data_IF_936984180384
#
_entry.id   IF_936984180384
#
_cell.length_a   1.000
_cell.length_b   1.000
_cell.length_c   1.000
_cell.angle_alpha   90.00
_cell.angle_beta   90.00
_cell.angle_gamma   90.00
#
_symmetry.space_group_name_H-M   'P 1'
#
loop_
_entity.id
_entity.type
_entity.pdbx_description
1 polymer ?
#
# COMPACT_ATOMS: atom_id res chain seq x y z
N UNK A 1 -7.94 0.10 10.18
CA UNK A 1 -8.80 0.40 8.89
C UNK A 1 -9.83 -1.14 8.37
N UNK A 2 -10.44 -1.03 7.65
CA UNK A 2 -11.57 -1.94 6.96
C UNK A 2 -10.85 -3.06 6.02
N UNK A 3 -10.41 -4.24 6.91
CA UNK A 3 -10.14 -5.39 5.61
C UNK A 3 -10.67 -4.98 4.46
N UNK A 4 -9.97 -5.36 2.97
CA UNK A 4 -10.50 -5.32 1.50
C UNK A 4 -11.55 -6.94 2.02
N UNK A 5 -13.04 -7.41 2.00
CA UNK A 5 -13.74 -8.28 2.47
C UNK A 5 -12.93 -9.30 1.22
N UNK A 6 -13.49 -10.96 1.64
CA UNK A 6 -12.57 -11.43 0.61
C UNK A 6 -13.53 -11.98 -0.43
N UNK A 7 -14.81 -11.50 -0.58
CA UNK A 7 -15.68 -11.85 -1.70
C UNK A 7 -15.79 -10.33 -2.58
N UNK A 8 -15.29 -10.61 -3.91
CA UNK A 8 -14.87 -9.43 -4.79
C UNK A 8 -16.27 -8.65 -5.25
N UNK A 9 -17.09 -9.82 -5.20
CA UNK A 9 -18.93 -9.51 -5.94
C UNK A 9 -19.72 -8.75 -5.07
N UNK A 10 -19.39 -8.19 -3.81
CA UNK A 10 -20.57 -7.88 -2.85
C UNK A 10 -20.03 -6.69 -2.29
N UNK A 11 -18.86 -6.54 -2.88
CA UNK A 11 -17.97 -5.06 -2.38
C UNK A 11 -18.52 -4.09 -2.95
N UNK A 12 -19.55 -2.91 -1.64
CA UNK A 12 -19.52 -1.65 -2.11
C UNK A 12 -18.59 -0.83 -2.37
N UNK A 13 -18.01 -0.95 -3.46
CA UNK A 13 -17.07 0.21 -4.44
C UNK A 13 -17.04 1.60 -3.49
N UNK A 14 -18.14 2.19 -3.64
CA UNK A 14 -18.47 3.81 -3.29
C UNK A 14 -18.17 3.93 -1.74
N UNK A 15 -18.89 2.94 -0.75
CA UNK A 15 -18.53 2.62 0.89
C UNK A 15 -17.03 2.84 0.56
N UNK A 16 -16.33 2.41 -0.25
CA UNK A 16 -15.02 2.16 0.53
C UNK A 16 -13.88 3.00 -0.31
N UNK A 17 -14.17 3.90 -0.90
CA UNK A 17 -13.57 5.70 -1.95
C UNK A 17 -14.33 6.59 -0.35
N UNK A 18 -15.65 6.37 -0.10
CA UNK A 18 -15.95 7.37 1.37
C UNK A 18 -15.18 6.82 2.28
N UNK A 19 -15.17 5.99 2.71
CA UNK A 19 -14.01 5.32 3.62
C UNK A 19 -12.38 5.46 3.36
N UNK A 20 -11.96 5.81 2.23
CA UNK A 20 -10.63 6.14 1.99
C UNK A 20 -9.93 7.79 2.35
N UNK A 21 -11.74 8.78 1.66
CA UNK A 21 -11.66 9.92 1.40
C UNK A 21 -12.12 10.57 3.25
N UNK A 22 -12.62 9.58 4.17
CA UNK A 22 -13.08 9.98 5.33
C UNK A 22 -12.12 10.06 6.24
N UNK A 23 -11.01 8.25 6.11
CA UNK A 23 -9.66 8.21 6.80
C UNK A 23 -8.76 8.14 6.13
N UNK A 24 -8.62 9.65 5.80
CA UNK A 24 -7.02 9.56 5.22
C UNK A 24 -5.61 9.15 6.03
N UNK A 25 -5.10 8.36 5.19
CA UNK A 25 -3.77 7.98 5.91
C UNK A 25 -2.47 8.66 5.94
N UNK A 26 -1.73 8.86 7.09
CA UNK A 26 -0.49 10.36 6.90
C UNK A 26 0.59 9.85 5.50
N UNK A 27 0.06 9.63 4.93
CA UNK A 27 1.31 9.80 3.60
C UNK A 27 2.10 11.04 3.20
N UNK A 28 2.76 11.31 2.73
CA UNK A 28 3.29 12.48 2.09
C UNK A 28 2.84 12.80 0.61
N UNK A 29 2.12 13.60 0.17
CA UNK A 29 1.46 14.22 -0.80
C UNK A 29 2.00 13.45 -2.10
N UNK A 30 3.41 13.36 -2.56
CA UNK A 30 4.08 12.55 -3.42
C UNK A 30 3.75 10.97 -3.82
N UNK A 31 3.45 10.49 -2.63
CA UNK A 31 2.85 8.87 -2.98
C UNK A 31 1.32 9.03 -3.37
N UNK A 32 1.00 10.37 -2.99
CA UNK A 32 -0.64 9.97 -3.60
C UNK A 32 -0.36 10.18 -5.64
N UNK A 33 0.57 11.26 -5.94
CA UNK A 33 0.60 11.18 -7.43
C UNK A 33 1.12 10.43 -8.42
N UNK A 34 2.19 9.37 -7.08
CA UNK A 34 2.69 8.39 -7.37
C UNK A 34 1.34 7.22 -7.92
N UNK A 35 0.47 6.96 -7.00
CA UNK A 35 -0.17 6.01 -7.13
C UNK A 35 -1.48 6.53 -8.18
N UNK A 36 -1.91 7.83 -8.62
CA UNK A 36 -2.78 8.19 -9.02
C UNK A 36 -2.10 7.94 -10.62
N UNK A 37 -0.86 7.65 -11.31
CA UNK A 37 -0.27 7.35 -12.63
C UNK A 37 -1.22 6.21 -13.07
N UNK A 38 -1.19 5.47 -12.43
CA UNK A 38 -1.51 4.01 -13.62
C UNK A 38 -2.42 3.61 -13.63
N UNK A 39 -3.74 4.16 -12.27
CA UNK A 39 -4.66 4.54 -12.16
C UNK A 39 -5.97 5.71 -13.49
N UNK A 40 -4.94 6.84 -13.74
CA UNK A 40 -5.36 7.80 -14.49
C UNK A 40 -4.64 7.56 -15.68
N UNK A 41 -4.17 6.79 -15.99
CA UNK A 41 -3.24 6.17 -17.54
C UNK A 41 -4.50 4.63 -17.93
N UNK A 42 -4.68 3.93 -17.06
CA UNK A 42 -6.24 3.10 -17.35
C UNK A 42 -7.77 3.99 -17.72
N UNK A 43 -7.88 4.61 -16.93
CA UNK A 43 -9.03 5.63 -16.79
C UNK A 43 -9.12 6.53 -18.33
N UNK A 44 -7.79 6.87 -18.39
CA UNK A 44 -7.62 7.79 -20.35
C UNK A 44 -7.58 6.90 -21.50
N UNK A 45 -7.00 5.74 -21.30
CA UNK A 45 -7.20 4.51 -22.59
C UNK A 45 -8.47 4.49 -22.39
N UNK A 46 -9.72 3.78 -21.49
CA UNK A 46 -10.86 3.77 -21.38
C UNK A 46 -11.41 5.09 -21.92
N UNK A 47 -11.62 5.92 -21.80
CA UNK A 47 -11.93 7.01 -21.97
C UNK A 47 -11.75 7.55 -24.02
N UNK A 48 -10.41 7.36 -24.19
CA UNK A 48 -10.10 7.62 -25.92
C UNK A 48 -10.52 6.17 -27.02
N UNK A 49 -11.02 4.76 -25.75
CA UNK A 49 -11.19 4.02 -26.76
C UNK A 49 -12.56 4.15 -27.58
N UNK A 50 -13.54 4.60 -26.02
CA UNK A 50 -15.05 4.77 -26.47
C UNK A 50 -15.03 5.94 -27.18
N UNK A 51 -14.45 6.98 -27.35
CA UNK A 51 -14.04 8.68 -28.13
C UNK A 51 -14.08 8.14 -29.70
N UNK A 52 -13.69 6.73 -29.81
CA UNK A 52 -13.93 6.46 -31.96
C UNK A 52 -14.98 6.48 -31.99
N UNK A 53 -16.25 5.92 -31.34
CA UNK A 53 -17.89 5.87 -31.84
C UNK A 53 -18.22 7.01 -32.07
N UNK A 54 -17.86 8.16 -30.42
CA UNK A 54 -18.38 9.46 -30.69
C UNK A 54 -17.68 10.26 -32.25
N UNK A 55 -16.59 10.02 -32.71
CA UNK A 55 -16.13 10.21 -33.54
C UNK A 55 -16.49 9.93 -34.65
N UNK A 56 -16.51 7.86 -35.39
CA UNK A 56 -17.61 7.37 -35.68
C UNK A 56 -18.78 8.48 -36.41
N UNK A 57 -19.58 8.61 -35.62
CA UNK A 57 -20.93 8.71 -35.56
C UNK A 57 -21.25 10.01 -35.92
N UNK A 58 -20.14 11.20 -35.54
CA UNK A 58 -19.65 12.59 -35.80
C UNK A 58 -19.46 12.72 -37.36
N UNK A 59 -19.14 11.56 -38.21
CA UNK A 59 -18.25 11.77 -39.52
C UNK A 59 -20.26 11.08 -40.08
N UNK A 60 -20.97 10.01 -39.66
CA UNK A 60 -21.67 10.02 -39.83
C UNK A 60 -23.12 10.85 -40.10
N UNK A 61 -23.03 11.47 -38.80
CA UNK A 61 -24.53 12.78 -38.32
C UNK A 61 -24.26 13.42 -39.73
N UNK A 62 -25.70 13.41 -40.00
CA UNK A 62 -26.18 14.58 -41.36
C UNK A 62 -25.99 15.80 -40.49
N UNK A 63 -25.75 16.58 -41.73
CA UNK A 63 -25.39 18.25 -41.91
C UNK A 63 -26.87 18.68 -41.51
N UNK A 64 -27.95 18.33 -40.65
CA UNK A 64 -29.01 18.82 -40.68
C UNK A 64 -29.35 19.88 -39.42
N UNK A 65 -29.40 21.12 -40.00
CA UNK A 65 -30.40 21.95 -39.04
C UNK A 65 -29.78 22.75 -38.15
N UNK A 66 -27.73 22.84 -38.56
CA UNK A 66 -26.99 23.43 -37.23
C UNK A 66 -28.15 25.18 -37.68
N UNK A 67 -28.43 25.42 -37.04
CA UNK A 67 -29.46 26.89 -37.46
C UNK A 67 -29.14 27.32 -38.41
N UNK A 68 -29.07 27.95 -39.42
CA UNK A 68 -29.35 28.45 -40.60
C UNK A 68 -29.58 30.10 -39.67
N UNK A 69 -28.46 30.27 -39.36
CA UNK A 69 -28.50 31.16 -38.23
C UNK A 69 -29.40 32.65 -39.11
N UNK A 70 -30.35 32.59 -38.64
CA UNK A 70 -31.91 33.57 -38.59
C UNK A 70 -31.45 34.53 -37.55
N UNK A 71 -30.27 35.73 -38.45
CA UNK A 71 -29.65 36.77 -38.02
C UNK A 71 -31.61 37.14 -37.40
N UNK A 72 -31.16 38.01 -36.01
CA UNK A 72 -32.74 38.72 -35.70
C UNK A 72 -33.09 37.60 -34.60
N UNK A 73 -33.30 37.58 -33.59
CA UNK A 73 -33.66 38.04 -32.02
C UNK A 73 -32.77 38.06 -31.15
N UNK A 74 -32.94 39.78 -31.26
CA UNK A 74 -32.53 40.48 -29.64
C UNK A 74 -33.48 40.09 -28.78
N UNK A 75 -32.60 39.37 -27.30
CA UNK A 75 -33.85 39.29 -26.55
C UNK A 75 -33.26 38.16 -25.45
N UNK A 76 -32.97 38.55 -24.20
CA UNK A 76 -32.99 37.69 -22.77
C UNK A 76 -32.28 36.63 -23.00
N UNK A 77 -31.12 36.87 -21.78
CA UNK A 77 -30.44 36.34 -20.78
C UNK A 77 -30.70 35.10 -20.91
N UNK A 78 -30.58 34.13 -22.27
CA UNK A 78 -30.25 32.33 -22.02
C UNK A 78 -28.50 32.49 -21.19
N UNK A 79 -29.22 32.26 -20.09
CA UNK A 79 -27.41 31.56 -19.45
C UNK A 79 -26.72 30.35 -20.36
N UNK A 80 -25.73 30.87 -20.60
CA UNK A 80 -25.14 29.86 -21.58
C UNK A 80 -24.31 29.27 -20.49
N UNK A 81 -25.37 28.01 -20.70
CA UNK A 81 -24.26 26.70 -20.77
C UNK A 81 -23.15 26.60 -21.44
N UNK A 82 -22.01 26.64 -21.50
CA UNK A 82 -21.01 26.46 -22.47
C UNK A 82 -21.34 25.31 -23.06
N UNK A 83 -22.13 25.18 -24.44
CA UNK A 83 -22.39 23.78 -25.13
C UNK A 83 -20.46 23.77 -25.48
N UNK A 84 -19.88 22.62 -25.16
CA UNK A 84 -18.60 21.97 -24.96
C UNK A 84 -18.89 21.71 -26.61
N UNK A 85 -17.77 22.27 -27.51
CA UNK A 85 -18.49 21.96 -28.57
C UNK A 85 -17.70 20.37 -28.82
N UNK A 86 -18.41 19.35 -28.89
CA UNK A 86 -18.80 17.81 -29.16
C UNK A 86 -17.02 17.62 -30.11
N UNK A 87 -16.18 17.01 -29.14
CA UNK A 87 -14.75 17.14 -30.03
C UNK A 87 -14.65 16.06 -31.01
N UNK A 88 -15.80 15.03 -30.82
CA UNK A 88 -15.94 13.81 -31.95
C UNK A 88 -16.85 14.52 -32.82
N UNK A 89 -17.79 15.59 -32.89
CA UNK A 89 -18.46 16.14 -34.32
C UNK A 89 -17.47 17.00 -34.74
N UNK A 90 -16.86 17.92 -34.13
CA UNK A 90 -15.67 18.83 -34.70
C UNK A 90 -14.43 17.91 -35.40
N UNK A 91 -13.91 17.07 -34.94
CA UNK A 91 -13.33 15.86 -35.29
C UNK A 91 -13.97 15.18 -37.06
N UNK A 92 -14.89 14.56 -36.24
CA UNK A 92 -15.88 13.68 -37.36
C UNK A 92 -16.08 14.35 -38.74
N UNK A 93 -16.23 15.47 -38.01
CA UNK A 93 -16.75 16.38 -39.21
C UNK A 93 -15.70 17.19 -40.43
N UNK A 94 -14.44 16.87 -39.70
CA UNK A 94 -13.06 17.29 -40.86
C UNK A 94 -12.73 16.43 -41.67
N UNK A 95 -12.83 14.50 -41.32
CA UNK A 95 -12.26 13.82 -41.87
C UNK A 95 -12.88 14.04 -43.62
N UNK A 96 -12.06 13.68 -44.36
CA UNK A 96 -12.36 13.38 -45.89
C UNK A 96 -13.34 12.53 -46.01
N UNK A 97 -14.51 12.95 -46.49
CA UNK A 97 -15.48 12.19 -47.11
C UNK A 97 -16.47 12.22 -46.12
N UNK A 98 -16.18 13.35 -45.10
CA UNK A 98 -17.65 13.33 -44.14
C UNK A 98 -18.62 14.43 -44.82
N UNK A 99 -17.99 15.29 -46.05
CA UNK A 99 -19.05 16.27 -47.06
C UNK A 99 -20.00 15.59 -47.78
N UNK A 100 -19.78 14.59 -48.30
CA UNK A 100 -20.35 13.85 -49.19
C UNK A 100 -21.50 12.77 -48.50
N UNK A 101 -20.91 12.44 -47.03
CA UNK A 101 -22.11 11.66 -46.51
C UNK A 101 -23.42 12.69 -45.69
N UNK A 102 -22.96 14.03 -45.71
CA UNK A 102 -23.65 15.18 -44.80
C UNK A 102 -24.60 15.70 -45.89
N UNK A 103 -23.82 15.54 -47.10
CA UNK A 103 -25.36 16.09 -48.06
C UNK A 103 -26.73 15.47 -48.63
N UNK A 104 -26.72 14.21 -48.07
CA UNK A 104 -28.26 13.59 -48.04
C UNK A 104 -28.85 14.33 -47.11
N UNK A 105 -30.37 14.75 -47.82
CA UNK A 105 -31.56 15.50 -47.35
C UNK A 105 -32.03 14.24 -46.70
N UNK A 106 -32.13 14.71 -45.25
CA UNK A 106 -33.16 13.67 -44.18
C UNK A 106 -34.46 14.18 -44.00
N UNK A 107 -35.26 13.38 -44.06
CA UNK A 107 -36.80 13.62 -43.84
C UNK A 107 -37.14 14.04 -42.30
N UNK A 108 -38.44 15.13 -41.97
CA UNK A 108 -38.37 15.74 -40.64
C UNK A 108 -38.23 14.57 -39.28
N UNK A 109 -38.85 13.22 -39.86
CA UNK A 109 -38.44 12.02 -38.38
C UNK A 109 -37.64 12.26 -38.31
N UNK A 110 -36.81 11.82 -39.67
CA UNK A 110 -34.86 11.37 -39.50
C UNK A 110 -34.50 12.73 -38.63
N UNK A 111 -34.87 13.71 -38.92
CA UNK A 111 -34.42 14.60 -37.67
C UNK A 111 -34.52 15.16 -36.90
N UNK A 112 -35.77 14.39 -36.05
CA UNK A 112 -36.07 14.28 -35.02
C UNK A 112 -35.60 13.05 -33.95
N UNK A 113 -35.55 12.04 -34.76
CA UNK A 113 -34.53 10.62 -34.26
C UNK A 113 -33.10 11.30 -33.85
N UNK A 114 -32.95 12.14 -34.68
CA UNK A 114 -31.03 12.38 -34.31
C UNK A 114 -31.28 13.03 -33.01
N UNK A 115 -31.89 13.94 -32.73
CA UNK A 115 -31.80 14.67 -31.55
C UNK A 115 -32.21 13.91 -30.40
N UNK A 116 -32.96 12.99 -30.49
CA UNK A 116 -33.33 12.07 -29.12
C UNK A 116 -31.72 11.09 -28.98
N UNK A 117 -31.53 10.67 -30.43
CA UNK A 117 -30.32 10.04 -30.28
C UNK A 117 -28.81 10.79 -29.59
N UNK A 118 -29.31 11.99 -30.13
CA UNK A 118 -28.27 12.87 -29.30
C UNK A 118 -27.91 13.39 -27.94
N UNK A 119 -29.24 13.29 -27.25
CA UNK A 119 -29.60 13.41 -25.83
C UNK A 119 -29.83 11.94 -25.47
N UNK A 120 -29.69 11.24 -25.76
CA UNK A 120 -29.42 9.77 -25.29
C UNK A 120 -27.89 9.27 -25.32
N UNK A 121 -27.17 9.75 -26.41
CA UNK A 121 -25.64 9.56 -26.38
C UNK A 121 -25.49 10.25 -25.11
N UNK A 122 -25.72 11.55 -25.15
CA UNK A 122 -24.94 12.36 -23.56
C UNK A 122 -25.09 11.69 -22.74
N UNK A 123 -26.53 11.27 -22.18
CA UNK A 123 -26.45 10.49 -20.77
C UNK A 123 -25.64 9.29 -20.87
N UNK A 124 -25.87 8.40 -22.11
CA UNK A 124 -24.91 7.40 -21.82
C UNK A 124 -23.84 8.29 -21.89
N UNK A 125 -22.96 8.72 -22.26
CA UNK A 125 -21.35 9.17 -22.20
C UNK A 125 -21.54 9.69 -20.80
N UNK A 126 -22.09 10.45 -20.10
CA UNK A 126 -22.41 10.65 -18.30
C UNK A 126 -22.11 9.85 -17.69
N UNK A 127 -23.11 8.86 -17.95
CA UNK A 127 -23.16 7.23 -17.27
C UNK A 127 -22.02 6.70 -17.93
N UNK A 128 -21.45 6.88 -18.53
CA UNK A 128 -19.67 5.77 -18.96
C UNK A 128 -18.83 6.85 -17.95
N UNK A 129 -18.79 8.11 -18.09
CA UNK A 129 -18.19 8.85 -17.34
C UNK A 129 -17.92 8.37 -15.87
N UNK A 130 -18.91 8.60 -15.11
CA UNK A 130 -19.56 7.73 -13.92
C UNK A 130 -18.85 6.45 -13.87
N UNK A 131 -19.01 5.88 -14.65
CA UNK A 131 -17.94 4.36 -14.54
C UNK A 131 -17.23 4.26 -14.22
N UNK A 132 -16.10 4.85 -15.45
CA UNK A 132 -14.84 5.10 -15.59
C UNK A 132 -14.16 5.83 -14.07
N UNK A 133 -15.23 6.87 -13.85
CA UNK A 133 -14.49 7.76 -12.48
C UNK A 133 -14.74 6.96 -11.38
N UNK A 134 -15.53 5.39 -11.16
CA UNK A 134 -15.75 4.83 -9.95
C UNK A 134 -14.70 3.84 -9.90
N UNK A 135 -14.31 3.16 -11.00
CA UNK A 135 -13.29 2.50 -11.26
C UNK A 135 -12.16 3.17 -10.95
N UNK A 136 -11.85 3.92 -11.85
CA UNK A 136 -10.17 5.24 -11.17
C UNK A 136 -10.41 5.38 -10.24
N UNK A 137 -11.22 5.71 -9.09
CA UNK A 137 -11.42 6.13 -7.66
C UNK A 137 -11.03 5.03 -6.58
N UNK A 138 -11.58 3.75 -7.62
CA UNK A 138 -11.35 2.23 -6.65
C UNK A 138 -10.02 1.97 -7.17
N UNK A 139 -9.57 1.93 -8.19
CA UNK A 139 -8.15 1.49 -8.40
C UNK A 139 -7.21 2.34 -8.03
N UNK A 140 -7.29 3.61 -8.20
CA UNK A 140 -6.16 4.46 -7.27
C UNK A 140 -6.23 4.80 -5.65
N UNK A 141 -7.55 4.47 -5.04
CA UNK A 141 -7.30 4.01 -3.46
C UNK A 141 -6.92 2.47 -3.36
N UNK A 142 -7.19 1.86 -3.97
CA UNK A 142 -6.76 0.25 -3.55
C UNK A 142 -4.95 0.25 -3.54
N UNK A 143 -4.37 0.74 -4.56
CA UNK A 143 -2.86 1.21 -4.58
C UNK A 143 -2.16 1.84 -3.49
N UNK A 144 -3.17 2.88 -3.39
CA UNK A 144 -2.97 3.70 -1.78
C UNK A 144 -2.71 3.27 -0.86
N UNK A 145 -3.98 2.10 -0.23
CA UNK A 145 -3.90 0.99 0.51
C UNK A 145 -2.71 0.21 1.00
N UNK A 146 -2.46 -0.29 -0.04
CA UNK A 146 -1.08 -0.91 -0.74
C UNK A 146 0.19 -0.64 0.42
N UNK A 147 0.39 0.66 -0.13
CA UNK A 147 1.47 1.80 0.17
C UNK A 147 2.34 1.45 1.63
N UNK A 148 3.21 1.04 1.95
CA UNK A 148 3.42 1.01 3.36
C UNK A 148 2.92 1.95 4.76
N UNK A 149 2.38 3.67 3.91
CA UNK A 149 1.82 4.53 4.47
C UNK A 149 0.58 4.05 4.82
N UNK A 150 -0.05 3.67 4.48
CA UNK A 150 -1.98 3.17 4.45
C UNK A 150 -1.96 1.91 5.31
N UNK A 151 -1.07 1.10 5.25
CA UNK A 151 -0.95 -0.38 6.22
C UNK A 151 -0.95 0.38 7.20
N UNK A 152 -2.20 -0.71 8.16
CA UNK A 152 -2.04 -0.11 9.48
C UNK A 152 -1.06 -0.33 10.13
N UNK A 153 -0.35 0.15 10.72
CA UNK A 153 0.78 -0.36 11.69
C UNK A 153 0.48 -1.32 12.15
N UNK A 154 1.49 -2.50 12.28
CA UNK A 154 1.31 -3.79 12.95
C UNK A 154 0.65 -3.82 14.01
N UNK A 155 -0.32 -4.64 14.52
CA UNK A 155 -0.41 -4.59 16.04
C UNK A 155 1.32 -4.67 17.15
N UNK A 156 0.26 -3.86 17.64
CA UNK A 156 1.46 -3.40 18.93
C UNK A 156 2.91 -4.08 18.82
N UNK A 157 4.06 -3.13 18.90
CA UNK A 157 5.18 -3.56 19.41
C UNK A 157 6.44 -2.68 19.69
N UNK A 158 8.13 -3.41 18.99
CA UNK A 158 9.12 -2.64 19.54
C UNK A 158 9.86 -3.19 18.66
N UNK A 159 10.96 -2.30 18.17
CA UNK A 159 12.38 -3.03 18.03
C UNK A 159 13.46 -1.76 18.78
N UNK A 160 14.67 -2.13 19.37
CA UNK A 160 15.58 -1.99 20.17
C UNK A 160 16.83 -2.86 19.50
N UNK A 161 17.78 -1.77 19.29
CA UNK A 161 19.44 -2.39 19.25
C UNK A 161 20.08 -1.94 20.05
N UNK A 162 21.20 -2.99 20.03
CA UNK A 162 22.40 -2.55 21.32
C UNK A 162 23.47 -2.27 19.77
N UNK A 163 24.42 -1.62 20.43
CA UNK A 163 25.93 -1.82 19.65
C UNK A 163 26.95 -2.93 20.45
N UNK A 164 26.68 -3.71 21.50
CA UNK A 164 27.13 -4.26 22.19
C UNK A 164 28.39 -4.23 23.09
N UNK A 165 29.41 -4.68 23.27
CA UNK A 165 30.50 -4.43 24.41
C UNK A 165 30.16 -5.46 25.49
N UNK A 166 29.26 -6.11 25.96
CA UNK A 166 29.54 -6.62 26.91
C UNK A 166 29.87 -8.01 26.77
N UNK A 167 31.05 -8.46 27.53
CA UNK A 167 31.57 -9.65 27.99
C UNK A 167 31.46 -10.75 27.95
N UNK A 168 30.54 -12.24 27.53
CA UNK A 168 30.16 -13.04 27.53
C UNK A 168 31.23 -14.23 28.06
N UNK A 169 30.73 -15.51 29.07
CA UNK A 169 31.71 -15.91 29.39
C UNK A 169 31.02 -17.55 29.04
N UNK A 170 32.08 -18.44 28.50
CA UNK A 170 31.71 -19.86 28.20
C UNK A 170 31.10 -20.52 29.10
N UNK A 171 29.89 -21.56 28.96
CA UNK A 171 29.46 -22.45 29.72
C UNK A 171 28.28 -21.76 30.23
N UNK A 172 27.78 -20.87 30.11
CA UNK A 172 26.29 -20.11 30.42
C UNK A 172 25.69 -19.06 29.96
N UNK A 173 24.25 -18.75 30.11
CA UNK A 173 24.05 -18.04 29.39
C UNK A 173 23.68 -16.62 29.91
N UNK A 174 24.01 -15.44 29.19
CA UNK A 174 24.05 -14.50 29.74
C UNK A 174 23.04 -13.58 28.69
N UNK A 175 22.34 -12.28 29.57
CA UNK A 175 21.32 -11.57 29.32
C UNK A 175 22.17 -10.40 28.17
N UNK A 176 21.22 -10.55 27.06
CA UNK A 176 22.02 -8.88 26.28
C UNK A 176 20.71 -8.02 26.43
N UNK A 177 21.74 -6.47 25.96
CA UNK A 177 20.94 -5.51 26.87
C UNK A 177 20.57 -4.62 25.68
N UNK A 178 19.82 -4.19 25.05
CA UNK A 178 19.55 -3.44 23.60
C UNK A 178 18.98 -1.74 24.48
N UNK A 179 19.46 -1.27 24.85
CA UNK A 179 19.35 0.26 25.45
C UNK A 179 19.05 1.27 24.91
N UNK A 180 19.03 1.03 23.35
CA UNK A 180 18.45 2.21 22.04
C UNK A 180 17.27 1.55 21.91
N UNK A 181 16.27 2.70 21.32
CA UNK A 181 15.01 2.55 20.97
C UNK A 181 15.04 3.26 19.68
N UNK A 182 14.50 2.09 18.57
CA UNK A 182 14.56 2.70 17.37
C UNK A 182 12.65 2.92 17.36
N UNK A 183 11.51 2.57 18.00
CA UNK A 183 10.36 2.46 17.80
C UNK A 183 9.89 1.67 18.84
N UNK A 184 8.91 2.10 19.49
CA UNK A 184 7.58 1.56 20.18
C UNK A 184 6.47 1.86 20.26
N UNK A 185 5.45 0.86 20.06
CA UNK A 185 4.21 0.89 20.22
C UNK A 185 3.80 0.09 21.00
N UNK A 186 3.99 -0.12 22.83
CA UNK A 186 3.68 -1.09 23.45
C UNK A 186 2.02 -1.09 23.40
N UNK A 187 1.54 -1.87 23.89
CA UNK A 187 2.43 -4.03 23.94
C UNK A 187 2.62 -4.49 22.77
N UNK A 188 3.25 -5.41 22.45
CA UNK A 188 4.89 -5.90 23.62
C UNK A 188 5.83 -4.58 24.08
N UNK A 189 6.17 -4.92 25.25
CA UNK A 189 6.91 -3.68 25.59
C UNK A 189 8.76 -3.94 25.94
N UNK A 190 9.66 -3.21 25.68
CA UNK A 190 11.07 -3.55 25.74
C UNK A 190 11.73 -2.57 27.10
N UNK A 191 12.23 -2.95 27.75
CA UNK A 191 12.96 -2.11 28.40
C UNK A 191 14.26 -2.71 29.26
N UNK A 192 15.54 -2.39 28.02
CA UNK A 192 17.01 -2.36 28.43
C UNK A 192 17.24 -3.72 27.85
N UNK A 193 16.83 -5.10 28.80
CA UNK A 193 17.21 -6.02 28.98
C UNK A 193 16.16 -7.31 29.01
N UNK A 194 15.02 -6.67 29.54
CA UNK A 194 13.52 -7.44 29.51
C UNK A 194 12.73 -7.03 28.57
N UNK A 195 11.67 -7.95 28.36
CA UNK A 195 10.40 -7.45 27.70
C UNK A 195 9.32 -8.32 28.18
N UNK A 196 8.02 -7.77 27.74
CA UNK A 196 6.47 -8.45 28.20
C UNK A 196 6.10 -8.38 27.05
N UNK A 197 5.01 -9.57 26.81
CA UNK A 197 4.10 -9.32 25.65
C UNK A 197 2.90 -8.96 25.75
N UNK A 198 2.42 -8.08 26.76
CA UNK A 198 1.27 -7.78 26.93
C UNK A 198 -0.10 -8.52 26.81
N UNK A 199 -0.82 -8.31 26.60
CA UNK A 199 -2.32 -8.88 27.08
C UNK A 199 -2.82 -9.85 25.24
N UNK A 200 -1.59 -9.83 24.50
CA UNK A 200 -1.47 -10.67 23.32
C UNK A 200 -0.57 -11.66 23.26
N UNK A 201 -0.43 -12.51 21.94
CA UNK A 201 0.70 -13.45 22.13
C UNK A 201 1.52 -12.54 20.94
N UNK A 202 2.38 -12.53 21.61
CA UNK A 202 4.29 -11.68 20.67
C UNK A 202 4.80 -13.07 20.12
N UNK A 203 5.49 -12.35 18.82
CA UNK A 203 6.59 -13.18 18.28
C UNK A 203 7.52 -12.37 18.85
N UNK A 204 8.81 -12.89 18.81
CA UNK A 204 9.87 -11.74 19.00
C UNK A 204 10.87 -12.99 18.88
N UNK A 205 11.57 -11.54 17.94
CA UNK A 205 12.91 -11.92 16.87
C UNK A 205 13.73 -11.46 17.84
N UNK A 206 14.98 -11.98 17.72
CA UNK A 206 16.46 -11.34 18.29
C UNK A 206 18.01 -11.49 17.50
N UNK A 207 18.43 -10.77 16.95
CA UNK A 207 19.90 -10.94 16.28
C UNK A 207 21.08 -10.39 17.45
N UNK A 208 21.90 -11.36 17.54
CA UNK A 208 23.31 -10.65 17.60
C UNK A 208 24.54 -11.28 17.15
N UNK A 209 25.29 -9.85 17.07
CA UNK A 209 26.82 -10.28 17.01
C UNK A 209 27.58 -10.96 18.14
N UNK A 210 28.16 -12.19 17.57
CA UNK A 210 29.73 -12.23 18.49
C UNK A 210 30.65 -12.18 17.87
N UNK A 211 31.38 -10.92 18.59
CA UNK A 211 32.62 -10.67 18.11
C UNK A 211 33.48 -11.20 19.23
N UNK A 212 34.72 -11.87 18.64
CA UNK A 212 36.08 -12.31 18.99
C UNK A 212 37.16 -11.50 19.98
N UNK A 213 37.02 -11.49 21.03
CA UNK A 213 38.81 -10.19 21.37
C UNK A 213 40.06 -11.31 21.63
N UNK A 214 41.02 -10.90 20.64
CA UNK A 214 42.44 -11.57 20.76
C UNK A 214 42.57 -11.00 21.86
N UNK A 215 43.63 -12.30 23.00
CA UNK A 215 44.34 -13.21 22.65
C UNK A 215 43.25 -14.86 22.55
N UNK A 216 42.05 -14.61 22.98
CA UNK A 216 41.23 -15.79 22.82
C UNK A 216 40.39 -16.79 21.41
N UNK A 217 40.71 -17.78 21.45
CA UNK A 217 40.42 -18.63 20.54
C UNK A 217 39.23 -18.34 19.92
N UNK A 218 38.34 -18.98 18.61
CA UNK A 218 37.44 -18.35 18.42
C UNK A 218 36.11 -19.24 18.79
N UNK A 219 35.16 -18.97 19.50
CA UNK A 219 33.96 -19.46 19.82
C UNK A 219 33.68 -21.11 19.03
N UNK A 220 33.52 -21.88 19.31
CA UNK A 220 33.01 -23.09 19.51
C UNK A 220 31.51 -23.44 18.91
N UNK A 221 30.91 -22.69 19.64
CA UNK A 221 29.29 -22.67 19.46
C UNK A 221 28.92 -21.27 19.85
N UNK A 222 28.30 -20.27 19.19
CA UNK A 222 27.59 -19.65 19.73
C UNK A 222 25.90 -19.87 19.54
N UNK A 223 25.13 -19.59 20.84
CA UNK A 223 23.83 -19.61 20.84
C UNK A 223 22.67 -18.83 20.91
N UNK A 224 21.29 -18.02 20.70
CA UNK A 224 20.76 -16.75 20.96
C UNK A 224 19.83 -17.44 21.32
N UNK A 225 18.90 -17.27 22.44
CA UNK A 225 17.89 -17.63 22.87
C UNK A 225 16.66 -16.71 23.49
N UNK A 226 15.65 -16.75 24.06
CA UNK A 226 14.61 -16.18 24.54
C UNK A 226 14.28 -16.78 25.55
N UNK A 227 14.66 -16.51 26.85
CA UNK A 227 14.68 -16.72 28.52
C UNK A 227 13.25 -16.10 29.14
N UNK A 228 12.38 -16.85 29.90
CA UNK A 228 11.18 -16.54 30.43
C UNK A 228 11.90 -16.56 32.23
N UNK A 229 11.39 -14.85 32.10
CA UNK A 229 12.19 -14.44 33.75
C UNK A 229 11.46 -15.31 34.87
N UNK A 230 10.22 -15.68 35.00
CA UNK A 230 9.37 -16.47 36.05
C UNK A 230 10.07 -17.55 35.93
N UNK A 231 10.57 -18.60 35.14
CA UNK A 231 10.66 -20.02 35.06
C UNK A 231 11.84 -20.10 34.70
N UNK A 232 12.93 -19.41 34.33
CA UNK A 232 14.58 -19.23 33.44
C UNK A 232 14.58 -20.24 32.58
N UNK A 233 13.52 -20.65 31.98
CA UNK A 233 13.34 -21.59 31.03
C UNK A 233 14.01 -20.79 29.90
N UNK A 234 15.17 -21.29 28.76
CA UNK A 234 14.72 -21.04 27.52
C UNK A 234 13.55 -21.26 26.42
N UNK A 235 12.68 -20.57 26.03
CA UNK A 235 11.48 -20.68 25.17
C UNK A 235 12.10 -21.51 24.22
N UNK A 236 12.83 -20.58 23.75
CA UNK A 236 13.42 -20.72 22.53
C UNK A 236 15.32 -20.58 21.99
N UNK A 237 15.98 -21.37 21.65
CA UNK A 237 16.99 -20.85 21.24
C UNK A 237 17.63 -21.35 19.78
N UNK A 238 18.63 -20.60 18.91
CA UNK A 238 18.78 -21.10 17.66
C UNK A 238 20.29 -20.55 17.98
N UNK A 239 21.27 -21.04 17.04
CA UNK A 239 22.55 -20.83 16.79
C UNK A 239 23.40 -22.19 15.85
N UNK A 240 24.86 -21.81 15.74
CA UNK A 240 25.64 -22.12 15.32
C UNK A 240 26.60 -23.43 16.06
N UNK A 241 26.64 -24.58 15.53
CA UNK A 241 27.77 -25.62 16.01
C UNK A 241 28.99 -25.67 15.43
N UNK A 242 28.80 -24.90 14.29
CA UNK A 242 30.21 -25.27 13.75
C UNK A 242 31.27 -23.91 13.70
N UNK A 243 32.59 -24.13 13.24
CA UNK A 243 33.93 -23.63 13.38
C UNK A 243 33.47 -22.05 12.84
N UNK A 244 33.71 -20.98 13.43
CA UNK A 244 33.33 -19.83 12.97
C UNK A 244 34.47 -19.19 12.22
N UNK A 245 34.50 -19.07 11.33
CA UNK A 245 35.59 -18.03 9.99
C UNK A 245 35.54 -16.74 9.95
N UNK A 246 36.25 -15.84 10.41
CA UNK A 246 36.35 -14.57 10.21
C UNK A 246 35.83 -14.01 12.20
N UNK A 247 35.60 -14.62 12.87
CA UNK A 247 35.59 -14.76 13.94
C UNK A 247 34.57 -13.29 14.65
N UNK A 248 33.42 -13.20 13.34
CA UNK A 248 32.42 -12.57 13.92
C UNK A 248 31.26 -13.80 13.41
N UNK A 249 29.86 -13.63 14.12
CA UNK A 249 28.97 -14.55 14.40
C UNK A 249 27.53 -13.62 14.54
N UNK A 250 26.64 -13.87 13.27
CA UNK A 250 25.37 -13.51 13.18
C UNK A 250 24.06 -14.44 14.04
N UNK A 251 23.89 -14.39 15.19
CA UNK A 251 22.68 -15.64 15.65
C UNK A 251 21.20 -14.97 15.69
N UNK A 252 20.93 -16.00 15.21
CA UNK A 252 19.33 -15.27 15.02
C UNK A 252 18.13 -16.23 15.92
N UNK A 253 17.47 -15.47 16.49
CA UNK A 253 16.70 -16.48 17.29
C UNK A 253 15.12 -15.61 16.58
N UNK A 254 14.00 -16.56 16.80
CA UNK A 254 12.38 -16.20 16.58
C UNK A 254 11.41 -17.05 17.12
N UNK A 255 10.84 -17.02 17.99
CA UNK A 255 9.55 -17.47 18.70
C UNK A 255 8.64 -16.52 19.14
N UNK A 256 7.17 -17.47 19.26
CA UNK A 256 6.00 -16.74 19.49
C UNK A 256 5.73 -17.23 21.29
N UNK A 257 5.60 -16.22 21.97
CA UNK A 257 5.62 -16.31 23.32
C UNK A 257 4.31 -15.56 23.97
N UNK A 258 3.24 -16.70 25.02
CA UNK A 258 1.96 -16.32 25.33
C UNK A 258 1.75 -14.86 26.21
N UNK A 259 0.58 -14.93 25.85
CA UNK A 259 0.29 -13.50 26.86
C UNK A 259 1.05 -13.14 28.38
N UNK A 260 1.45 -12.13 28.63
CA UNK A 260 1.47 -11.92 30.04
C UNK A 260 2.98 -12.59 30.52
N UNK A 261 3.90 -12.54 29.60
CA UNK A 261 4.92 -13.39 29.47
C UNK A 261 5.98 -12.41 29.81
N UNK A 262 7.25 -12.41 30.83
CA UNK A 262 8.09 -11.13 30.68
C UNK A 262 9.19 -12.36 30.40
N UNK A 263 10.30 -11.64 29.27
CA UNK A 263 11.02 -12.38 29.32
C UNK A 263 12.35 -11.41 28.64
N UNK A 264 13.49 -12.59 28.49
CA UNK A 264 15.25 -11.39 27.89
C UNK A 264 15.41 -12.49 27.10
N UNK A 265 16.45 -11.66 26.32
CA UNK A 265 17.38 -12.03 25.39
C UNK A 265 18.47 -12.59 26.18
N UNK A 266 18.59 -13.92 25.98
CA UNK A 266 19.91 -14.34 26.24
C UNK A 266 21.12 -15.08 25.63
N UNK A 267 22.38 -14.87 25.50
CA UNK A 267 23.42 -15.27 24.54
C UNK A 267 23.78 -16.22 25.33
N UNK A 268 24.65 -17.46 24.48
CA UNK A 268 25.06 -18.73 25.31
C UNK A 268 26.77 -19.03 24.08
N UNK A 269 27.53 -19.12 24.78
CA UNK A 269 28.95 -19.14 23.93
C UNK A 269 29.72 -20.52 24.79
N UNK A 270 30.38 -21.57 23.84
CA UNK A 270 31.16 -22.44 24.00
C UNK A 270 32.80 -22.38 23.29
N UNK A 271 33.62 -23.03 24.07
CA UNK A 271 35.11 -23.17 22.93
C UNK A 271 36.20 -22.08 22.97
N UNK A 272 35.86 -21.18 23.92
CA UNK A 272 36.56 -19.70 24.40
C UNK A 272 36.49 -19.42 25.34
N UNK A 273 37.28 -18.95 26.72
CA UNK A 273 36.68 -18.06 27.63
C UNK A 273 36.35 -17.47 28.00
N UNK A 274 36.67 -16.22 26.97
CA UNK A 274 35.61 -15.26 26.67
C UNK A 274 35.46 -14.47 25.49
N UNK A 275 34.13 -13.69 25.00
CA UNK A 275 34.51 -13.09 23.81
C UNK A 275 33.01 -12.17 24.36
N UNK A 276 33.06 -11.19 23.31
CA UNK A 276 31.89 -9.82 23.31
C UNK A 276 30.82 -10.39 22.92
N UNK A 277 29.68 -9.88 23.04
CA UNK A 277 28.64 -9.82 21.82
C UNK A 277 28.46 -8.73 21.63
N UNK A 278 28.39 -8.30 20.18
CA UNK A 278 28.78 -6.79 19.46
C UNK A 278 27.08 -6.36 19.39
N UNK A 279 26.96 -5.76 18.16
CA UNK A 279 25.93 -5.75 17.44
C UNK A 279 24.33 -6.16 17.32
N UNK A 280 23.39 -5.66 17.85
CA UNK A 280 22.16 -6.88 17.46
C UNK A 280 20.99 -6.16 17.76
N UNK A 281 19.84 -6.53 16.79
CA UNK A 281 18.68 -6.10 17.02
C UNK A 281 18.08 -6.98 18.09
N UNK A 282 16.35 -6.08 18.86
CA UNK A 282 15.49 -7.32 19.02
C UNK A 282 14.28 -6.52 18.46
N UNK A 283 13.22 -7.30 18.17
CA UNK A 283 12.06 -7.28 17.85
C UNK A 283 10.76 -7.69 18.38
N UNK A 284 9.86 -7.12 18.65
CA UNK A 284 8.26 -7.46 19.13
C UNK A 284 7.44 -7.36 18.52
N UNK A 285 6.82 -8.31 18.15
CA UNK A 285 5.48 -7.96 17.06
C UNK A 285 4.00 -8.70 18.21
N UNK A 286 3.06 -8.23 18.03
CA UNK A 286 1.75 -8.99 18.30
C UNK A 286 1.22 -10.08 17.54
N UNK A 287 0.75 -10.68 17.93
CA UNK A 287 -0.13 -11.70 16.94
C UNK A 287 -1.45 -11.93 17.24
N UNK A 288 -1.99 -11.14 15.67
CA UNK A 288 -3.14 -10.95 15.35
C UNK A 288 -3.98 -12.56 15.09
N UNK A 289 -4.29 -13.26 16.00
CA UNK A 289 -5.08 -13.99 15.87
C UNK A 289 -6.41 -13.88 15.11
#
# INVERSE_FOLDING_TARGET
MPKPPIDPDSFDKVNYVIDAWTTGCDAPWYIYVETLKPALLAAFITLITFGWDDVARGFFRPRSSQNRRTKKRKGKWNRRIPRFPELGEAIGGRLPGSKEVKGVRWSSFGNTMWRVDEVMQHALFWWLVADVAEEFAFEWTSLLYESYWCQPDPPGGFSYHTVGGSPIRSGRWWVAGFPFEDWENSPPAWNLNTGGTGAVTATVTAAVKVVQRNPYPDPGSVRVGVRIIGSGEVAFASGFNDVVIDGEIDALVTGALPPGTNFEVVVWMEGTPWASYGAGVVVGQEVKE
#
